data_IF_963559274339
#
_entry.id   IF_963559274339
#
_cell.length_a   1.000
_cell.length_b   1.000
_cell.length_c   1.000
_cell.angle_alpha   90.00
_cell.angle_beta   90.00
_cell.angle_gamma   90.00
#
_symmetry.space_group_name_H-M   'P 1'
#
loop_
_entity.id
_entity.type
_entity.pdbx_description
1 polymer ?
#
# COMPACT_ATOMS: atom_id res chain seq x y z
N UNK A 1 11.54 -4.41 18.08
CA UNK A 1 11.34 -5.23 17.09
C UNK A 1 11.15 -3.88 15.93
N UNK A 2 11.57 -3.72 14.86
CA UNK A 2 10.77 -3.00 14.04
C UNK A 2 9.32 -3.71 13.61
N UNK A 3 8.33 -2.53 13.82
CA UNK A 3 7.08 -2.75 13.50
C UNK A 3 6.60 -3.65 11.77
N UNK A 4 5.90 -4.23 11.35
CA UNK A 4 5.64 -4.22 9.84
C UNK A 4 5.00 -2.59 9.57
N UNK A 5 5.34 -2.23 8.06
CA UNK A 5 5.00 -1.47 7.40
C UNK A 5 4.63 -1.85 5.98
N UNK A 6 3.35 -1.14 6.05
CA UNK A 6 2.75 -1.00 4.69
C UNK A 6 2.31 0.14 4.10
N UNK A 7 1.88 0.07 2.66
CA UNK A 7 1.35 0.89 1.85
C UNK A 7 -0.07 0.44 1.58
N UNK A 8 -1.14 1.07 2.51
CA UNK A 8 -2.64 0.57 1.97
C UNK A 8 -2.96 1.43 0.76
N UNK A 9 -3.26 1.27 -0.23
CA UNK A 9 -3.69 1.90 -1.08
C UNK A 9 -5.20 1.34 -2.04
N UNK A 10 -6.02 2.26 -1.58
CA UNK A 10 -7.42 2.06 -2.37
C UNK A 10 -8.14 2.98 -3.30
N UNK A 11 -8.72 3.19 -3.85
CA UNK A 11 -9.49 4.44 -4.44
C UNK A 11 -10.61 3.55 -5.61
N UNK A 12 -10.64 4.63 -7.14
CA UNK A 12 -11.68 3.77 -7.97
C UNK A 12 -11.46 2.45 -8.54
N UNK A 13 -12.12 1.77 -9.12
CA UNK A 13 -11.77 0.42 -9.44
C UNK A 13 -10.70 0.54 -10.24
N UNK A 14 -10.16 -0.65 -10.18
CA UNK A 14 -7.85 -0.39 -10.53
C UNK A 14 -7.03 0.30 -9.89
N UNK A 15 -8.00 1.18 -8.76
CA UNK A 15 -7.11 2.01 -8.22
C UNK A 15 -5.50 1.28 -7.96
N UNK A 16 -5.51 0.38 -7.11
CA UNK A 16 -4.26 -0.17 -6.32
C UNK A 16 -3.51 -0.89 -7.82
N UNK A 17 -4.37 -1.85 -8.36
CA UNK A 17 -3.53 -2.06 -9.73
C UNK A 17 -3.00 -1.37 -10.47
N UNK A 18 -3.19 -0.03 -10.76
CA UNK A 18 -2.56 0.90 -11.53
C UNK A 18 -1.54 1.82 -10.87
N UNK A 19 -1.73 2.15 -9.61
CA UNK A 19 -0.61 2.68 -8.56
C UNK A 19 0.37 1.81 -8.98
N UNK A 20 0.23 0.40 -8.36
CA UNK A 20 1.75 -0.47 -8.57
C UNK A 20 2.23 -0.71 -10.21
N UNK A 21 1.54 -0.33 -11.18
CA UNK A 21 2.09 -0.19 -12.67
C UNK A 21 3.01 1.06 -12.79
N UNK A 22 2.94 1.73 -11.89
CA UNK A 22 3.36 3.38 -12.02
C UNK A 22 4.26 3.76 -11.05
N UNK A 23 3.96 3.49 -10.01
CA UNK A 23 5.46 3.76 -8.63
C UNK A 23 5.54 2.05 -8.27
N UNK A 24 7.25 2.32 -7.70
CA UNK A 24 7.68 1.41 -6.67
C UNK A 24 7.30 2.03 -5.39
N UNK A 25 7.09 0.87 -4.77
CA UNK A 25 6.22 1.07 -3.39
C UNK A 25 6.99 1.81 -2.13
N UNK A 26 8.58 0.74 -2.37
CA UNK A 26 9.39 1.37 -1.51
C UNK A 26 10.06 2.85 -1.71
N UNK A 27 10.16 3.23 -2.88
CA UNK A 27 10.33 5.09 -3.24
C UNK A 27 9.31 5.50 -3.06
N UNK A 28 8.18 5.57 -3.34
CA UNK A 28 6.91 6.00 -2.59
C UNK A 28 6.77 6.28 -1.69
N UNK A 29 6.95 5.11 -0.28
CA UNK A 29 7.54 5.19 0.83
C UNK A 29 8.15 6.10 1.57
N UNK A 30 9.43 5.89 0.91
CA UNK A 30 10.47 6.68 1.68
C UNK A 30 10.09 8.67 1.23
N UNK A 31 10.00 8.91 0.17
CA UNK A 31 9.05 9.54 -0.49
C UNK A 31 8.49 10.46 0.15
N UNK A 32 7.71 10.02 0.46
CA UNK A 32 6.13 10.48 1.45
C UNK A 32 6.69 10.26 3.29
N UNK A 33 7.64 9.43 3.50
CA UNK A 33 8.21 9.64 4.59
C UNK A 33 9.31 10.73 5.00
N UNK A 34 9.87 11.47 3.51
CA UNK A 34 11.02 12.73 3.22
C UNK A 34 9.59 13.75 3.50
N UNK A 35 8.94 13.86 3.08
CA UNK A 35 7.93 14.82 2.77
C UNK A 35 7.00 15.34 4.17
N UNK A 36 7.34 13.75 5.10
CA UNK A 36 6.61 13.93 6.68
C UNK A 36 5.05 13.59 6.22
N UNK A 37 4.48 13.17 5.39
CA UNK A 37 3.23 12.78 4.99
C UNK A 37 2.78 11.26 5.24
N UNK A 38 1.82 11.07 6.01
CA UNK A 38 1.15 9.38 6.48
C UNK A 38 0.33 9.19 5.40
N UNK A 39 -0.63 10.10 4.98
CA UNK A 39 -1.49 9.70 3.91
C UNK A 39 -1.07 10.74 2.39
N UNK A 40 -1.65 10.32 1.37
CA UNK A 40 -1.70 11.24 0.20
C UNK A 40 -2.87 10.65 -0.98
N UNK A 41 -3.13 11.77 -1.29
CA UNK A 41 -4.51 11.19 -2.43
C UNK A 41 -4.24 11.31 -4.19
N UNK A 42 -3.75 10.96 -5.04
CA UNK A 42 -3.55 10.73 -6.36
C UNK A 42 -4.53 10.69 -6.99
N UNK A 43 -4.09 11.18 -8.53
CA UNK A 43 -4.84 10.45 -9.72
C UNK A 43 -4.20 9.84 -10.18
N UNK A 44 -3.64 8.77 -10.83
CA UNK A 44 -3.49 7.58 -11.67
C UNK A 44 -4.25 7.04 -12.61
N UNK A 45 -3.71 7.41 -14.09
CA UNK A 45 -4.78 7.50 -15.20
C UNK A 45 -5.88 7.53 -14.87
N UNK A 46 -6.21 8.57 -14.55
CA UNK A 46 -7.39 9.41 -15.02
C UNK A 46 -8.59 8.69 -13.35
N UNK A 47 -7.83 7.76 -12.62
CA UNK A 47 -8.48 7.65 -11.30
C UNK A 47 -7.83 7.78 -9.96
N UNK A 48 -8.82 7.92 -9.35
CA UNK A 48 -8.53 8.39 -7.49
C UNK A 48 -8.11 7.52 -7.33
N UNK A 49 -7.26 7.84 -6.46
CA UNK A 49 -6.30 6.83 -5.16
C UNK A 49 -5.71 7.80 -4.33
N UNK A 50 -6.20 6.72 -3.25
CA UNK A 50 -5.84 6.88 -1.92
C UNK A 50 -4.77 6.41 -1.33
N UNK A 51 -3.73 6.30 -0.82
CA UNK A 51 -2.45 5.79 0.04
C UNK A 51 -2.36 6.05 1.50
N UNK A 52 -2.17 5.42 2.19
CA UNK A 52 -1.99 5.53 3.23
C UNK A 52 -0.56 4.90 3.94
N UNK A 53 0.13 5.10 4.87
CA UNK A 53 1.15 4.79 5.47
C UNK A 53 0.51 3.77 6.88
N UNK A 54 0.36 2.89 7.09
CA UNK A 54 0.01 1.59 7.92
C UNK A 54 1.34 0.94 8.57
N UNK A 55 1.35 1.49 9.96
CA UNK A 55 2.49 0.66 10.87
C UNK A 55 1.47 -0.33 11.75
N UNK A 56 2.14 -1.40 11.55
CA UNK A 56 1.61 -2.54 12.86
C UNK A 56 2.82 -3.32 13.78
N UNK A 57 2.01 -3.24 15.13
CA UNK A 57 3.38 -3.89 15.78
C UNK A 57 3.78 -5.16 15.92
N UNK A 58 3.79 -6.16 16.69
CA UNK A 58 4.22 -7.21 16.72
C UNK A 58 3.65 -8.05 15.53
N UNK A 59 3.66 -7.06 13.97
CA UNK A 59 3.31 -8.64 13.00
C UNK A 59 4.61 -8.79 11.94
N UNK A 60 4.41 -10.00 11.77
CA UNK A 60 5.16 -10.31 10.29
C UNK A 60 4.87 -10.06 9.15
N UNK A 61 6.04 -10.10 8.20
CA UNK A 61 5.22 -10.42 6.85
C UNK A 61 4.47 -11.28 6.23
N UNK A 62 5.18 -12.60 7.10
CA UNK A 62 4.32 -13.87 6.50
C UNK A 62 2.40 -13.90 7.00
N UNK A 63 2.30 -13.11 8.50
CA UNK A 63 0.71 -13.22 8.58
C UNK A 63 0.55 -11.92 7.30
N UNK A 64 0.56 -11.08 7.19
CA UNK A 64 -0.12 -10.22 5.96
C UNK A 64 -0.01 -10.75 4.80
N UNK A 65 1.22 -11.46 4.09
CA UNK A 65 0.58 -12.15 3.18
C UNK A 65 -0.64 -13.30 3.56
N UNK A 66 -0.39 -13.98 4.55
CA UNK A 66 -1.64 -14.77 4.48
C UNK A 66 -2.49 -14.15 4.57
N UNK A 67 -3.08 -13.31 5.34
CA UNK A 67 -4.00 -12.32 5.17
C UNK A 67 -4.53 -11.88 3.88
N UNK A 68 -3.62 -11.53 3.09
CA UNK A 68 -3.92 -11.14 1.68
C UNK A 68 -4.30 -12.07 0.79
N UNK A 69 -3.67 -13.18 0.91
CA UNK A 69 -3.59 -13.89 0.06
C UNK A 69 -4.72 -15.34 0.26
N UNK A 70 -5.64 -15.06 1.91
CA UNK A 70 -6.57 -16.22 1.90
C UNK A 70 -7.86 -15.01 2.37
N UNK A 71 -7.76 -13.95 2.34
CA UNK A 71 -8.92 -13.13 2.56
C UNK A 71 -9.30 -11.89 1.29
N UNK A 72 -8.53 -11.28 1.24
CA UNK A 72 -8.71 -10.52 -0.42
C UNK A 72 -8.49 -11.28 -1.33
N UNK A 73 -9.80 -10.98 -2.42
CA UNK A 73 -10.15 -11.78 -3.63
C UNK A 73 -9.85 -10.80 -4.57
N UNK A 74 -9.16 -11.76 -5.64
CA UNK A 74 -8.24 -10.80 -7.25
C UNK A 74 -9.36 -9.50 -7.52
N UNK A 75 -10.37 -9.66 -7.53
CA UNK A 75 -11.30 -8.08 -7.90
C UNK A 75 -11.14 -7.10 -7.05
N UNK A 76 -10.99 -7.71 -5.62
CA UNK A 76 -11.10 -6.49 -4.85
C UNK A 76 -9.58 -5.80 -4.81
N UNK A 77 -8.43 -7.05 -4.76
CA UNK A 77 -7.16 -6.69 -4.83
C UNK A 77 -6.75 -5.22 -6.19
N UNK A 78 -7.75 -5.33 -6.90
CA UNK A 78 -7.21 -4.31 -8.00
C UNK A 78 -7.57 -3.11 -7.45
N UNK A 79 -8.77 -2.89 -6.58
CA UNK A 79 -9.20 -1.82 -6.43
C UNK A 79 -8.76 -1.27 -4.97
N UNK A 80 -8.23 -2.22 -4.00
CA UNK A 80 -7.59 -1.61 -2.37
C UNK A 80 -6.65 -3.28 -2.24
N UNK A 81 -5.41 -2.76 -2.07
CA UNK A 81 -4.21 -3.53 -1.62
C UNK A 81 -3.50 -3.50 -0.49
N UNK A 82 -2.41 -3.71 0.20
CA UNK A 82 -1.70 -3.51 0.67
C UNK A 82 0.07 -3.75 0.22
N UNK A 83 1.10 -3.26 0.72
CA UNK A 83 2.09 -3.17 -0.22
C UNK A 83 3.22 -3.22 0.87
N UNK A 84 3.84 -4.13 1.52
CA UNK A 84 4.91 -4.16 2.48
C UNK A 84 5.89 -3.19 1.97
N UNK A 85 6.33 -2.36 2.83
CA UNK A 85 7.95 -1.66 2.73
C UNK A 85 8.46 -1.86 3.86
N UNK A 86 9.75 -1.33 4.17
CA UNK A 86 10.57 -1.46 5.07
C UNK A 86 11.44 -0.01 5.65
N UNK A 87 11.54 0.23 6.29
CA UNK A 87 12.38 1.27 6.69
C UNK A 87 13.96 1.06 6.86
N UNK A 88 14.59 1.83 5.77
CA UNK A 88 15.95 1.72 5.43
C UNK A 88 16.64 2.67 6.24
#
# INVERSE_FOLDING_TARGET
MSGLICLHVKGDEYAAMYFKKRYEEQEFYERMKKDGVESEQLTVDGLYVEVAIKRFGAVDDKFLDFVTDTFIDYDNAKTEDFFIVYDK
#
